data_IF_392812540198
#
_entry.id   IF_392812540198
#
_cell.length_a   1.000
_cell.length_b   1.000
_cell.length_c   1.000
_cell.angle_alpha   90.00
_cell.angle_beta   90.00
_cell.angle_gamma   90.00
#
_symmetry.space_group_name_H-M   'P 1'
#
loop_
_entity.id
_entity.type
_entity.pdbx_description
1 polymer ?
#
# COMPACT_ATOMS: atom_id res chain seq x y z
N UNK A 1 1.40 -5.87 22.97
CA UNK A 1 2.53 -5.16 22.11
C UNK A 1 2.81 -5.42 20.50
N UNK A 2 2.57 -6.87 20.59
CA UNK A 2 2.88 -7.45 19.31
C UNK A 2 1.77 -6.87 17.95
N UNK A 3 0.57 -6.87 18.18
CA UNK A 3 -0.26 -6.45 17.56
C UNK A 3 -0.49 -5.07 16.50
N UNK A 4 0.08 -4.14 17.78
CA UNK A 4 0.82 -2.61 16.84
C UNK A 4 1.72 -2.81 15.94
N UNK A 5 2.48 -3.39 15.82
CA UNK A 5 4.09 -3.76 15.29
C UNK A 5 3.10 -4.66 13.99
N UNK A 6 3.06 -5.13 14.00
CA UNK A 6 2.23 -6.23 12.66
C UNK A 6 1.75 -5.55 11.95
N UNK A 7 0.59 -4.39 13.22
CA UNK A 7 0.11 -2.68 11.90
C UNK A 7 1.23 -2.26 11.52
N UNK A 8 2.34 -2.32 11.81
CA UNK A 8 2.70 -0.77 11.12
C UNK A 8 3.86 -1.30 10.16
N UNK A 9 4.32 -2.54 10.36
CA UNK A 9 4.83 -3.18 9.08
C UNK A 9 3.79 -3.88 8.00
N UNK A 10 2.68 -3.83 7.82
CA UNK A 10 1.56 -3.79 6.85
C UNK A 10 1.31 -2.65 6.11
N UNK A 11 1.39 -1.70 6.95
CA UNK A 11 1.27 -0.13 6.45
C UNK A 11 2.56 0.09 5.58
N UNK A 12 3.96 -0.02 5.75
CA UNK A 12 4.87 -0.20 5.56
C UNK A 12 4.82 -0.14 4.11
N UNK A 13 4.25 -1.81 4.55
CA UNK A 13 4.57 -2.39 2.71
C UNK A 13 3.42 -2.04 1.87
N UNK A 14 2.65 -1.33 2.06
CA UNK A 14 1.05 -1.23 1.41
C UNK A 14 2.07 0.12 0.88
N UNK A 15 1.95 1.34 1.99
CA UNK A 15 2.66 2.45 1.37
C UNK A 15 3.75 2.68 0.51
N UNK A 16 4.84 1.19 0.51
CA UNK A 16 5.85 1.01 -0.74
C UNK A 16 4.94 0.86 -2.14
N UNK A 17 3.79 -0.42 -1.87
CA UNK A 17 3.27 -0.61 -3.06
C UNK A 17 2.50 0.65 -3.91
N UNK A 18 1.66 1.51 -2.78
CA UNK A 18 1.08 2.53 -3.54
C UNK A 18 1.51 3.58 -4.27
N UNK A 19 3.62 3.37 -3.60
CA UNK A 19 4.32 4.58 -4.65
C UNK A 19 4.83 3.74 -5.36
N UNK A 20 4.55 2.42 -5.74
CA UNK A 20 5.17 1.75 -7.04
C UNK A 20 4.20 1.88 -8.16
N UNK A 21 2.40 1.95 -7.42
CA UNK A 21 1.25 2.04 -8.87
C UNK A 21 0.95 3.49 -9.10
N UNK A 22 1.74 4.05 -8.10
CA UNK A 22 1.55 5.88 -8.48
C UNK A 22 2.69 6.11 -9.95
N UNK A 23 3.12 5.54 -9.69
CA UNK A 23 4.73 5.83 -11.00
C UNK A 23 4.31 5.38 -11.92
N UNK A 24 3.32 3.76 -11.92
CA UNK A 24 3.13 3.01 -13.09
C UNK A 24 2.11 3.36 -13.78
N UNK A 25 1.14 4.40 -13.06
CA UNK A 25 -0.22 4.70 -13.28
C UNK A 25 0.65 6.24 -13.95
N UNK A 26 1.20 7.18 -13.57
CA UNK A 26 1.53 7.90 -14.00
C UNK A 26 1.16 9.25 -13.02
N UNK A 27 -0.04 8.68 -12.11
CA UNK A 27 -0.55 9.60 -11.65
C UNK A 27 0.01 10.45 -9.99
N UNK A 28 0.23 11.34 -9.77
CA UNK A 28 1.06 12.08 -9.19
C UNK A 28 0.19 11.89 -7.51
N UNK A 29 -1.03 11.40 -7.73
CA UNK A 29 -1.59 11.60 -5.94
C UNK A 29 -2.06 9.98 -6.02
N UNK A 30 -1.72 9.66 -5.07
CA UNK A 30 -2.23 7.98 -4.32
C UNK A 30 -3.58 8.15 -4.38
N UNK A 31 -4.43 7.33 -5.24
CA UNK A 31 -6.17 6.96 -5.01
C UNK A 31 -6.04 5.90 -4.19
N UNK A 32 -7.79 6.32 -3.93
CA UNK A 32 -8.52 4.71 -2.92
C UNK A 32 -7.92 3.61 -3.75
N UNK A 33 -8.24 3.68 -5.48
CA UNK A 33 -8.22 2.88 -6.28
C UNK A 33 -6.86 2.05 -6.04
N UNK A 34 -5.49 2.56 -6.26
CA UNK A 34 -4.02 2.48 -5.79
C UNK A 34 -3.89 1.46 -4.34
N UNK A 35 -4.68 2.06 -3.49
CA UNK A 35 -4.66 1.39 -2.29
C UNK A 35 -5.59 0.39 -2.55
N UNK A 36 -6.66 0.24 -3.10
CA UNK A 36 -7.36 -1.22 -2.96
C UNK A 36 -6.75 -2.07 -4.08
N UNK A 37 -5.66 -1.61 -4.75
CA UNK A 37 -5.07 -2.65 -5.59
C UNK A 37 -3.90 -2.87 -4.97
N UNK A 38 -2.77 -2.01 -4.14
CA UNK A 38 -2.01 -2.71 -3.10
C UNK A 38 -2.76 -3.83 -2.24
N UNK A 39 -3.62 -3.32 -1.85
CA UNK A 39 -4.32 -3.75 -0.93
C UNK A 39 -4.42 -5.54 -1.74
N UNK A 40 -4.69 -6.04 -2.45
CA UNK A 40 -5.13 -6.95 -3.45
C UNK A 40 -3.75 -8.18 -3.51
N UNK A 41 -2.75 -6.82 -3.61
CA UNK A 41 -1.50 -7.40 -4.15
C UNK A 41 -0.62 -7.94 -2.82
N UNK A 42 -0.43 -7.05 -1.71
CA UNK A 42 0.31 -7.53 -0.64
C UNK A 42 -0.66 -8.31 0.43
N UNK A 43 -1.47 -8.25 0.63
CA UNK A 43 -2.49 -9.74 1.45
C UNK A 43 -2.88 -10.71 0.46
N UNK A 44 -3.10 -11.99 0.63
CA UNK A 44 -3.62 -13.08 -0.08
C UNK A 44 -4.97 -13.48 0.41
#
# INVERSE_FOLDING_TARGET
MSIMNSINDIVEKLAAEDAKLARYNKNPTITACDIQASIRLVLP
#
